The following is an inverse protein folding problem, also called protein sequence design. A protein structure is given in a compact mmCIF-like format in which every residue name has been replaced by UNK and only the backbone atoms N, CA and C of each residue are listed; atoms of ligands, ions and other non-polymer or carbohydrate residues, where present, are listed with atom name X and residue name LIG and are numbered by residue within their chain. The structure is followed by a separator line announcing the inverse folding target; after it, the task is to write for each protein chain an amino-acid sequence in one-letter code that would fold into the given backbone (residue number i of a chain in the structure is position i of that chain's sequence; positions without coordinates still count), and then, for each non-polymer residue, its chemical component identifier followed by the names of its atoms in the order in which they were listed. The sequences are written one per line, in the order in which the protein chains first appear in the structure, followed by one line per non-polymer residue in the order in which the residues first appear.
data_IF_852679761103
#
_entry.id   IF_852679761103
#
_cell.length_a   1.000
_cell.length_b   1.000
_cell.length_c   1.000
_cell.angle_alpha   90.00
_cell.angle_beta   90.00
_cell.angle_gamma   90.00
#
_symmetry.space_group_name_H-M   'P 1'
#
loop_
_entity.id
_entity.type
_entity.pdbx_description
1 polymer ?
#
# COMPACT_ATOMS: atom_id res chain seq x y z
N UNK A 1 -14.89 45.05 -69.14
CA UNK A 1 -15.62 43.33 -68.43
C UNK A 1 -14.29 42.37 -67.53
N UNK A 2 -13.63 41.69 -68.46
CA UNK A 2 -12.46 40.76 -67.82
C UNK A 2 -12.16 41.08 -66.45
N UNK A 3 -11.97 42.52 -65.78
CA UNK A 3 -11.25 43.09 -64.90
C UNK A 3 -12.70 43.48 -63.63
N UNK A 4 -13.41 43.66 -63.91
CA UNK A 4 -14.71 43.73 -63.16
C UNK A 4 -15.17 42.46 -62.76
N UNK A 5 -14.90 41.51 -63.74
CA UNK A 5 -15.58 39.98 -63.56
C UNK A 5 -14.25 39.64 -61.69
N UNK A 6 -13.23 39.74 -62.50
CA UNK A 6 -12.07 39.93 -61.21
C UNK A 6 -12.46 40.30 -59.83
N UNK A 7 -12.73 41.64 -60.33
CA UNK A 7 -12.92 42.33 -58.92
C UNK A 7 -13.82 41.69 -58.08
N UNK A 8 -15.50 41.26 -58.69
CA UNK A 8 -16.53 40.59 -58.02
C UNK A 8 -16.21 39.66 -57.61
N UNK A 9 -14.76 38.72 -58.12
CA UNK A 9 -14.54 37.15 -57.63
C UNK A 9 -13.50 37.75 -56.23
N UNK A 10 -12.88 38.17 -56.40
CA UNK A 10 -12.10 39.27 -55.34
C UNK A 10 -13.14 39.12 -53.85
N UNK A 11 -14.22 40.00 -54.38
CA UNK A 11 -15.05 40.54 -53.30
C UNK A 11 -15.75 39.16 -52.26
N UNK A 12 -16.01 38.22 -53.34
CA UNK A 12 -16.57 37.48 -53.06
C UNK A 12 -15.85 36.86 -51.91
N UNK A 13 -14.33 36.20 -52.08
CA UNK A 13 -13.57 35.15 -51.60
C UNK A 13 -13.56 36.55 -50.08
N UNK A 14 -13.44 37.34 -49.46
CA UNK A 14 -13.36 38.19 -48.42
C UNK A 14 -14.38 38.09 -47.56
N UNK A 15 -16.12 37.85 -48.15
CA UNK A 15 -16.80 37.72 -47.32
C UNK A 15 -17.63 36.23 -47.07
N UNK A 16 -16.31 35.35 -47.24
CA UNK A 16 -16.86 33.85 -46.64
C UNK A 16 -16.68 33.92 -44.78
N UNK A 17 -17.51 33.89 -44.17
CA UNK A 17 -17.15 33.69 -42.49
C UNK A 17 -16.15 32.44 -42.71
N UNK A 18 -14.71 32.73 -42.09
CA UNK A 18 -14.03 31.55 -42.48
C UNK A 18 -14.69 31.26 -40.56
N UNK A 19 -15.73 30.48 -41.08
CA UNK A 19 -15.78 29.69 -39.68
C UNK A 19 -15.18 28.97 -38.64
N UNK A 20 -13.46 29.18 -38.00
CA UNK A 20 -12.74 28.95 -37.25
C UNK A 20 -13.36 28.06 -36.43
N UNK A 21 -13.67 26.81 -36.25
CA UNK A 21 -13.58 25.83 -34.92
C UNK A 21 -12.78 25.90 -34.22
N UNK A 22 -13.11 26.76 -32.41
CA UNK A 22 -12.50 27.28 -31.80
C UNK A 22 -11.24 25.70 -31.79
N UNK A 23 -9.71 25.92 -31.08
CA UNK A 23 -9.23 25.18 -31.08
C UNK A 23 -8.59 25.12 -29.67
N UNK A 24 -8.63 24.23 -29.16
CA UNK A 24 -8.14 23.72 -27.78
C UNK A 24 -6.95 24.88 -27.49
N UNK A 25 -7.04 25.85 -26.70
CA UNK A 25 -5.90 26.64 -26.68
C UNK A 25 -4.93 26.27 -25.24
N UNK A 26 -3.58 26.80 -25.72
CA UNK A 26 -2.68 26.14 -24.17
C UNK A 26 -3.00 26.48 -22.81
N UNK A 27 -3.93 27.38 -22.49
CA UNK A 27 -4.18 27.69 -21.01
C UNK A 27 -5.51 26.96 -20.67
N UNK A 28 -6.57 26.84 -21.91
CA UNK A 28 -7.33 25.75 -21.11
C UNK A 28 -6.63 24.35 -21.04
N UNK A 29 -6.15 23.73 -22.04
CA UNK A 29 -5.45 22.28 -21.63
C UNK A 29 -4.64 22.43 -20.26
N UNK A 30 -3.62 23.53 -19.76
CA UNK A 30 -3.37 23.50 -18.53
C UNK A 30 -4.49 24.02 -17.62
N UNK A 31 -5.30 24.65 -17.71
CA UNK A 31 -7.11 24.85 -16.49
C UNK A 31 -7.32 22.92 -16.43
N UNK A 32 -7.75 22.51 -17.56
CA UNK A 32 -8.39 20.98 -17.69
C UNK A 32 -7.14 19.91 -16.95
N UNK A 33 -5.82 19.98 -17.35
CA UNK A 33 -5.00 19.31 -16.90
C UNK A 33 -5.03 19.69 -15.20
N UNK A 34 -4.82 20.72 -14.68
CA UNK A 34 -4.71 21.21 -13.27
C UNK A 34 -6.50 20.51 -12.24
N UNK A 35 -7.83 20.84 -13.27
CA UNK A 35 -8.74 20.35 -12.47
C UNK A 35 -8.93 18.89 -12.80
N UNK A 36 -7.73 17.91 -13.65
CA UNK A 36 -8.03 16.55 -13.13
C UNK A 36 -7.22 16.16 -12.80
N UNK A 37 -6.32 16.97 -11.93
CA UNK A 37 -5.10 16.64 -11.22
C UNK A 37 -5.48 16.84 -9.76
N UNK A 38 -6.89 17.32 -9.45
CA UNK A 38 -7.22 17.42 -8.36
C UNK A 38 -8.45 16.60 -7.80
N UNK A 39 -8.36 15.79 -8.40
CA UNK A 39 -9.33 14.58 -8.51
C UNK A 39 -8.75 13.54 -8.07
N UNK A 40 -9.79 12.76 -6.87
CA UNK A 40 -8.99 12.15 -5.79
C UNK A 40 -10.10 10.55 -5.93
N UNK A 41 -9.47 9.35 -5.43
CA UNK A 41 -10.67 8.39 -5.32
C UNK A 41 -10.47 7.52 -3.90
N UNK A 42 -11.42 7.18 -3.66
CA UNK A 42 -11.39 6.50 -2.51
C UNK A 42 -12.13 5.14 -2.30
N UNK A 43 -12.18 4.08 -1.69
CA UNK A 43 -13.23 3.14 -1.44
C UNK A 43 -13.82 2.59 -0.45
N UNK A 44 -14.64 2.14 -0.72
CA UNK A 44 -15.57 1.48 1.20
C UNK A 44 -15.72 -0.10 0.43
N UNK A 45 -16.05 -1.18 1.54
CA UNK A 45 -17.01 -2.28 1.01
C UNK A 45 -17.69 -2.68 2.19
N UNK A 46 -18.70 -3.33 1.65
CA UNK A 46 -19.58 -4.37 2.14
C UNK A 46 -19.73 -5.32 1.98
N UNK A 47 -19.09 -5.79 3.58
CA UNK A 47 -18.99 -7.75 3.79
C UNK A 47 -20.51 -8.05 4.20
N UNK A 48 -21.10 -9.30 3.31
CA UNK A 48 -22.43 -9.60 3.65
C UNK A 48 -21.77 -11.66 3.26
N UNK A 49 -21.89 -12.40 4.43
CA UNK A 49 -21.53 -13.81 4.43
C UNK A 49 -20.16 -13.53 4.07
N UNK A 50 -19.52 -14.61 2.58
CA UNK A 50 -18.15 -14.74 2.05
C UNK A 50 -18.24 -13.91 0.85
N UNK A 51 -19.53 -12.91 0.28
CA UNK A 51 -19.04 -12.32 -0.54
C UNK A 51 -18.72 -10.71 -0.15
N UNK A 52 -17.74 -9.55 -0.86
CA UNK A 52 -17.69 -8.65 -0.63
C UNK A 52 -17.64 -7.67 -1.55
N UNK A 53 -18.33 -6.52 -1.53
CA UNK A 53 -18.90 -5.71 -2.69
C UNK A 53 -18.27 -4.60 -2.23
N UNK A 54 -17.30 -3.65 -2.94
CA UNK A 54 -16.62 -2.53 -3.17
C UNK A 54 -17.33 -1.38 -3.97
N UNK A 55 -17.35 -0.22 -3.22
CA UNK A 55 -17.93 0.94 -3.69
C UNK A 55 -16.92 2.13 -3.76
N UNK A 56 -16.74 2.45 -4.95
CA UNK A 56 -15.30 3.46 -5.22
C UNK A 56 -16.09 4.72 -5.61
N UNK A 57 -15.90 5.89 -4.86
CA UNK A 57 -16.11 7.36 -5.20
C UNK A 57 -15.01 7.85 -5.43
N UNK A 58 -15.40 8.82 -6.70
CA UNK A 58 -14.59 9.59 -7.43
C UNK A 58 -15.02 11.21 -6.77
N UNK A 59 -14.05 11.94 -6.09
CA UNK A 59 -13.92 12.80 -5.13
C UNK A 59 -13.79 14.13 -6.53
N UNK A 60 -14.23 15.56 -6.06
CA UNK A 60 -13.83 16.91 -6.42
C UNK A 60 -13.75 16.61 -7.96
N UNK A 61 -14.69 16.13 -8.68
CA UNK A 61 -15.04 16.55 -10.20
C UNK A 61 -15.93 17.98 -10.57
N UNK A 62 -15.25 18.57 -10.83
CA UNK A 62 -14.85 19.74 -11.81
C UNK A 62 -16.25 19.72 -13.29
N UNK A 63 -17.45 20.40 -13.22
CA UNK A 63 -18.72 20.48 -14.02
C UNK A 63 -17.76 20.36 -15.13
N UNK A 64 -16.39 20.97 -15.96
CA UNK A 64 -16.06 20.66 -17.06
C UNK A 64 -15.03 19.61 -17.25
N UNK A 65 -15.51 18.46 -16.51
CA UNK A 65 -14.38 17.35 -16.96
C UNK A 65 -15.34 16.22 -16.91
N UNK A 66 -14.96 15.06 -17.70
CA UNK A 66 -16.30 13.98 -17.89
C UNK A 66 -15.18 12.64 -17.63
N UNK A 67 -15.84 12.08 -16.78
CA UNK A 67 -14.68 10.59 -16.16
C UNK A 67 -15.45 9.42 -17.13
N UNK A 68 -14.82 8.86 -17.49
CA UNK A 68 -14.98 7.57 -18.08
C UNK A 68 -14.90 6.55 -17.99
N UNK A 69 -15.18 5.65 -17.41
CA UNK A 69 -15.54 4.53 -16.50
C UNK A 69 -15.15 3.40 -17.95
N UNK A 70 -13.89 2.89 -17.94
CA UNK A 70 -13.14 1.92 -18.75
C UNK A 70 -13.79 0.60 -19.28
N UNK A 71 -14.25 0.12 -17.83
CA UNK A 71 -14.64 -1.24 -17.94
C UNK A 71 -16.10 -1.49 -18.72
N UNK A 72 -16.96 -0.29 -18.55
CA UNK A 72 -18.55 -0.43 -18.02
C UNK A 72 -18.56 1.12 -19.67
N UNK A 73 -17.85 1.69 -20.21
CA UNK A 73 -18.26 2.65 -20.95
C UNK A 73 -18.99 3.86 -20.58
N UNK A 74 -19.31 3.94 -18.89
CA UNK A 74 -20.59 4.70 -18.62
C UNK A 74 -19.58 5.88 -17.71
N UNK A 75 -19.85 6.76 -18.96
CA UNK A 75 -19.54 8.58 -18.30
C UNK A 75 -20.41 8.86 -17.44
N UNK A 76 -19.88 9.99 -16.25
CA UNK A 76 -20.07 10.41 -15.18
C UNK A 76 -19.56 11.78 -15.33
N UNK A 77 -20.16 12.36 -15.05
CA UNK A 77 -20.48 14.20 -15.26
C UNK A 77 -21.16 14.95 -15.13
N UNK A 78 -21.31 16.31 -14.53
CA UNK A 78 -21.98 17.35 -13.80
C UNK A 78 -22.57 18.40 -14.21
N UNK A 79 -23.74 19.19 -14.54
CA UNK A 79 -23.90 20.71 -15.07
C UNK A 79 -23.73 21.73 -13.73
N UNK A 80 -23.18 21.07 -12.28
CA UNK A 80 -23.79 22.05 -11.10
C UNK A 80 -22.21 22.75 -11.15
N UNK A 81 -22.09 23.78 -10.67
CA UNK A 81 -20.95 24.51 -10.74
C UNK A 81 -19.74 24.39 -9.60
N UNK A 82 -20.94 23.59 -8.43
CA UNK A 82 -19.65 23.27 -7.59
C UNK A 82 -19.00 21.54 -7.71
N UNK A 83 -17.93 21.49 -7.36
CA UNK A 83 -17.23 20.16 -7.13
C UNK A 83 -18.32 19.02 -6.81
N UNK A 84 -18.44 17.40 -7.48
CA UNK A 84 -19.12 16.68 -7.53
C UNK A 84 -18.54 15.62 -7.41
N UNK A 85 -19.43 14.48 -6.32
CA UNK A 85 -18.63 13.03 -6.52
C UNK A 85 -19.58 12.18 -7.22
N UNK A 86 -18.76 11.10 -7.75
CA UNK A 86 -19.40 10.38 -8.21
C UNK A 86 -19.25 8.84 -7.34
N UNK A 87 -20.30 7.94 -7.55
CA UNK A 87 -20.19 6.96 -6.64
C UNK A 87 -20.02 5.67 -7.83
N UNK A 88 -19.52 4.40 -7.98
CA UNK A 88 -19.60 3.46 -8.57
C UNK A 88 -19.47 2.15 -7.66
N UNK A 89 -21.03 1.52 -7.93
CA UNK A 89 -20.65 0.50 -7.18
C UNK A 89 -20.88 -0.95 -7.15
N UNK A 90 -20.79 -1.69 -6.28
CA UNK A 90 -21.15 -3.07 -6.62
C UNK A 90 -20.33 -4.00 -7.42
N UNK A 91 -19.05 -2.98 -7.23
CA UNK A 91 -17.85 -3.91 -7.52
C UNK A 91 -16.86 -4.96 -7.07
N UNK A 92 -16.02 -5.85 -7.64
CA UNK A 92 -15.71 -7.33 -7.14
C UNK A 92 -14.12 -6.86 -6.74
N UNK A 93 -14.15 -7.64 -5.96
CA UNK A 93 -12.64 -7.56 -5.04
C UNK A 93 -11.83 -8.45 -6.17
N UNK A 94 -10.32 -8.03 -6.11
CA UNK A 94 -8.94 -8.49 -6.80
C UNK A 94 -9.28 -7.86 -7.85
N UNK A 95 -9.87 -6.56 -7.84
CA UNK A 95 -10.02 -5.93 -9.52
C UNK A 95 -9.45 -4.64 -9.79
N UNK A 96 -8.68 -4.34 -10.87
CA UNK A 96 -8.16 -2.98 -10.71
C UNK A 96 -9.22 -2.26 -11.73
N UNK A 97 -10.38 -1.00 -11.46
CA UNK A 97 -11.12 -0.25 -11.94
C UNK A 97 -9.90 1.15 -12.71
N UNK A 98 -10.77 1.54 -13.90
CA UNK A 98 -9.77 2.81 -14.87
C UNK A 98 -10.45 3.74 -15.34
N UNK A 99 -10.13 4.74 -14.85
CA UNK A 99 -11.69 6.06 -14.79
C UNK A 99 -10.14 7.25 -15.74
N UNK A 100 -10.91 7.05 -16.76
CA UNK A 100 -10.47 8.42 -17.99
C UNK A 100 -11.05 9.66 -17.74
N UNK A 101 -10.33 10.83 -17.82
CA UNK A 101 -10.63 12.12 -17.31
C UNK A 101 -10.72 12.85 -18.73
N UNK A 102 -11.78 13.17 -18.79
CA UNK A 102 -11.51 14.10 -20.21
C UNK A 102 -12.37 15.69 -19.95
N UNK A 103 -12.16 16.80 -20.62
CA UNK A 103 -12.88 17.90 -20.71
C UNK A 103 -14.08 17.56 -21.20
N UNK A 104 -15.18 18.32 -20.66
CA UNK A 104 -15.92 18.52 -20.89
C UNK A 104 -16.47 19.92 -21.61
N UNK A 105 -16.12 19.84 -23.10
CA UNK A 105 -15.73 21.19 -23.67
C UNK A 105 -15.28 20.72 -25.18
N UNK A 106 -16.36 20.77 -26.16
CA UNK A 106 -15.98 20.57 -27.58
C UNK A 106 -14.90 20.05 -27.94
N UNK A 107 -14.45 21.56 -27.81
CA UNK A 107 -13.21 21.84 -28.86
C UNK A 107 -11.87 20.88 -28.26
N UNK A 108 -11.88 20.59 -27.07
CA UNK A 108 -10.94 19.79 -25.67
C UNK A 108 -11.24 18.57 -25.63
N UNK A 109 -12.53 17.41 -26.58
CA UNK A 109 -12.84 16.66 -25.43
C UNK A 109 -11.67 15.62 -25.90
N UNK A 110 -11.43 15.11 -27.29
CA UNK A 110 -10.65 14.11 -27.64
C UNK A 110 -9.32 13.97 -26.86
N UNK A 111 -9.05 14.77 -25.86
CA UNK A 111 -7.47 14.47 -25.09
C UNK A 111 -7.81 14.30 -23.79
N UNK A 112 -6.72 13.07 -23.23
CA UNK A 112 -6.85 12.70 -22.05
C UNK A 112 -6.05 13.45 -21.15
N UNK A 113 -6.57 14.10 -19.88
CA UNK A 113 -6.15 15.16 -19.06
C UNK A 113 -5.54 14.17 -18.05
N UNK A 114 -6.27 13.18 -17.27
CA UNK A 114 -5.62 12.34 -16.42
C UNK A 114 -5.97 10.87 -16.52
N UNK A 115 -5.22 9.69 -15.50
CA UNK A 115 -6.00 8.32 -15.75
C UNK A 115 -6.13 8.20 -14.02
N UNK A 116 -7.06 7.75 -13.73
CA UNK A 116 -7.27 7.04 -12.24
C UNK A 116 -7.41 5.79 -11.75
N UNK A 117 -6.36 5.11 -11.56
CA UNK A 117 -6.36 3.44 -11.23
C UNK A 117 -6.74 3.44 -9.96
N UNK A 118 -7.55 2.32 -9.82
CA UNK A 118 -8.10 2.34 -8.40
C UNK A 118 -8.19 0.58 -8.04
N UNK A 119 -7.14 -0.34 -7.37
CA UNK A 119 -6.80 -1.13 -7.21
C UNK A 119 -7.40 -2.03 -5.86
N UNK A 120 -9.08 -3.03 -6.18
CA UNK A 120 -9.43 -3.28 -4.77
C UNK A 120 -8.41 -4.74 -4.59
N UNK A 121 -8.41 -4.61 -3.20
CA UNK A 121 -7.40 -6.10 -2.86
C UNK A 121 -8.46 -6.83 -2.71
N UNK A 122 -7.69 -8.49 -2.63
CA UNK A 122 -8.39 -9.15 -3.24
C UNK A 122 -9.02 -9.56 -1.87
N UNK A 123 -10.48 -10.44 -1.83
CA UNK A 123 -10.38 -10.76 -0.65
C UNK A 123 -10.36 -12.00 -0.40
N UNK A 124 -9.83 -12.44 1.40
CA UNK A 124 -9.84 -13.72 1.22
C UNK A 124 -10.97 -14.28 1.97
N UNK A 125 -11.46 -15.64 1.85
CA UNK A 125 -13.10 -16.17 2.34
C UNK A 125 -12.35 -16.89 3.77
N UNK A 126 -11.10 -17.26 3.61
CA UNK A 126 -10.32 -17.80 4.33
C UNK A 126 -10.31 -17.59 6.26
N UNK A 127 -10.23 -15.98 5.65
CA UNK A 127 -9.45 -15.53 7.00
C UNK A 127 -10.52 -15.58 8.32
N UNK A 128 -11.14 -15.48 8.39
CA UNK A 128 -12.31 -15.62 9.64
C UNK A 128 -12.32 -17.60 9.94
N UNK A 129 -11.13 -18.30 9.54
CA UNK A 129 -11.81 -20.19 9.72
C UNK A 129 -10.73 -19.75 11.13
N UNK A 130 -11.48 -20.70 11.69
CA UNK A 130 -10.73 -21.32 13.31
C UNK A 130 -8.84 -21.15 13.00
N UNK A 131 -8.67 -21.92 12.06
CA UNK A 131 -7.17 -22.24 11.76
C UNK A 131 -6.15 -21.25 12.02
N UNK A 132 -6.81 -19.89 11.77
CA UNK A 132 -6.05 -18.31 11.55
C UNK A 132 -6.11 -17.61 12.52
N UNK A 133 -6.79 -17.93 14.24
CA UNK A 133 -6.49 -17.45 15.57
C UNK A 133 -4.84 -17.43 16.14
N UNK A 134 -4.30 -18.36 15.84
CA UNK A 134 -3.33 -18.52 16.31
C UNK A 134 -2.20 -18.04 15.02
N UNK A 135 -2.75 -17.86 13.89
CA UNK A 135 -1.61 -17.04 12.63
C UNK A 135 -1.61 -15.98 12.23
N UNK A 136 -2.75 -15.28 13.25
CA UNK A 136 -3.06 -13.90 12.38
C UNK A 136 -2.48 -13.47 12.04
N UNK A 137 -0.91 -13.65 11.77
CA UNK A 137 0.16 -12.61 10.94
C UNK A 137 0.83 -12.89 10.00
N UNK A 138 0.14 -14.24 9.58
CA UNK A 138 0.64 -15.24 8.75
C UNK A 138 -0.06 -15.07 7.38
N UNK A 139 0.13 -15.12 5.98
CA UNK A 139 -0.12 -14.29 4.83
C UNK A 139 -1.48 -14.96 4.65
N UNK A 140 -1.81 -15.89 5.02
CA UNK A 140 -3.01 -16.42 4.37
C UNK A 140 -4.03 -16.48 5.37
N UNK A 141 -3.67 -15.71 6.29
CA UNK A 141 -5.06 -15.52 7.14
C UNK A 141 -5.69 -13.88 7.75
N UNK A 142 -4.76 -13.33 6.59
CA UNK A 142 -4.85 -11.89 6.07
C UNK A 142 -6.37 -11.81 5.29
N UNK A 143 -7.11 -10.29 5.69
CA UNK A 143 -7.88 -10.47 4.98
C UNK A 143 -7.89 -10.17 3.81
N UNK A 144 -6.92 -9.31 3.11
CA UNK A 144 -6.45 -9.02 2.00
C UNK A 144 -5.26 -9.59 1.21
N UNK A 145 -5.42 -10.22 0.68
CA UNK A 145 -4.29 -11.20 0.32
C UNK A 145 -5.08 -11.98 -1.09
N UNK A 146 -3.64 -11.97 -2.09
CA UNK A 146 -3.62 -12.72 -3.05
C UNK A 146 -3.34 -14.17 -3.09
N UNK A 147 -4.66 -15.10 -3.03
CA UNK A 147 -4.51 -16.79 -2.13
C UNK A 147 -4.38 -17.31 -3.72
N UNK A 148 -4.40 -16.57 -4.93
CA UNK A 148 -4.54 -17.82 -6.07
C UNK A 148 -6.16 -18.25 -6.40
N UNK A 149 -6.32 -19.71 -6.82
CA UNK A 149 -7.13 -20.50 -6.72
C UNK A 149 -6.88 -21.89 -5.76
N UNK A 150 -6.24 -21.68 -4.51
CA UNK A 150 -6.64 -22.54 -3.30
C UNK A 150 -7.60 -23.32 -2.80
N UNK A 151 -7.53 -24.76 -2.88
CA UNK A 151 -8.07 -25.53 -1.98
C UNK A 151 -8.30 -25.05 -0.63
N UNK A 152 -9.46 -25.73 0.21
CA UNK A 152 -9.42 -25.59 1.64
C UNK A 152 -8.50 -26.61 1.98
N UNK A 153 -8.75 -27.32 1.27
CA UNK A 153 -7.50 -28.17 2.06
C UNK A 153 -6.01 -28.05 1.96
N UNK A 154 -5.70 -27.26 0.43
CA UNK A 154 -4.24 -26.80 0.79
C UNK A 154 -4.28 -25.61 1.44
N UNK A 155 -5.24 -24.73 1.88
CA UNK A 155 -5.22 -23.53 2.84
C UNK A 155 -4.71 -24.33 4.09
N UNK A 156 -5.46 -25.45 4.65
CA UNK A 156 -5.38 -25.66 6.05
C UNK A 156 -4.28 -26.21 6.30
N UNK A 157 -3.03 -27.17 5.17
CA UNK A 157 -2.31 -27.81 5.05
C UNK A 157 -1.38 -26.59 5.16
N UNK A 158 -1.33 -25.19 4.37
CA UNK A 158 -0.17 -24.61 4.36
C UNK A 158 -0.24 -23.30 5.63
N UNK A 159 -1.41 -23.53 6.45
CA UNK A 159 -1.61 -22.72 7.70
C UNK A 159 -0.78 -23.45 8.84
N UNK A 160 -0.94 -24.71 8.63
CA UNK A 160 -0.84 -25.68 9.55
C UNK A 160 1.00 -25.96 9.38
N UNK A 161 1.70 -25.89 8.52
CA UNK A 161 2.72 -26.06 7.72
C UNK A 161 3.44 -24.55 9.10
N UNK A 162 2.74 -23.26 8.38
CA UNK A 162 3.36 -22.11 9.48
C UNK A 162 3.82 -22.38 10.62
N UNK A 163 2.47 -22.71 11.29
CA UNK A 163 1.99 -22.76 13.35
C UNK A 163 3.14 -23.98 13.80
N UNK A 164 3.63 -25.34 12.62
CA UNK A 164 4.81 -26.25 13.14
C UNK A 164 6.01 -25.36 12.88
N UNK A 165 6.24 -24.44 12.38
CA UNK A 165 7.15 -23.91 11.85
C UNK A 165 7.93 -22.84 12.85
N UNK A 166 6.72 -22.27 13.24
CA UNK A 166 7.00 -21.08 14.47
C UNK A 166 6.94 -21.61 15.58
N UNK A 167 5.89 -22.94 15.77
CA UNK A 167 6.75 -23.77 17.44
C UNK A 167 7.99 -24.55 17.60
N UNK A 168 8.36 -24.92 15.89
CA UNK A 168 9.74 -25.08 16.17
C UNK A 168 11.09 -24.12 16.65
N UNK A 169 10.80 -22.87 15.96
CA UNK A 169 11.79 -21.82 15.67
C UNK A 169 11.92 -21.23 17.57
N UNK A 170 10.44 -21.14 18.13
CA UNK A 170 9.87 -20.60 19.50
C UNK A 170 11.03 -21.77 20.19
N UNK A 171 10.63 -22.79 20.11
CA UNK A 171 11.52 -24.23 20.86
C UNK A 171 13.11 -24.03 20.98
N UNK A 172 13.58 -23.85 19.37
CA UNK A 172 15.30 -23.84 18.67
C UNK A 172 15.52 -22.69 19.24
N UNK A 173 15.18 -21.72 19.69
CA UNK A 173 15.42 -20.49 20.01
C UNK A 173 15.59 -20.23 21.93
N UNK A 174 14.47 -21.17 22.42
CA UNK A 174 14.86 -21.49 23.88
C UNK A 174 15.91 -22.77 24.16
N UNK A 175 16.09 -23.37 23.19
CA UNK A 175 16.76 -24.57 23.58
C UNK A 175 18.73 -24.03 23.03
N UNK A 176 18.23 -22.99 21.86
CA UNK A 176 19.66 -22.36 21.81
C UNK A 176 20.41 -21.18 23.07
N UNK A 177 19.37 -20.68 23.34
CA UNK A 177 19.84 -19.24 24.40
C UNK A 177 19.85 -20.55 25.82
N UNK A 178 19.42 -21.35 26.20
CA UNK A 178 19.66 -21.96 27.37
C UNK A 178 21.11 -22.81 27.29
N UNK A 179 21.11 -23.48 26.20
CA UNK A 179 22.64 -23.90 25.97
C UNK A 179 23.99 -23.14 25.98
N UNK A 180 23.52 -21.66 25.41
CA UNK A 180 24.63 -20.36 25.23
C UNK A 180 25.17 -20.15 26.42
N UNK A 181 24.88 -19.80 27.48
CA UNK A 181 25.00 -19.36 28.52
C UNK A 181 25.77 -20.53 29.70
N UNK A 182 25.63 -21.44 29.18
CA UNK A 182 25.92 -22.81 29.95
C UNK A 182 27.17 -22.97 29.38
N UNK A 183 27.94 -22.46 27.95
CA UNK A 183 29.17 -22.52 27.49
C UNK A 183 30.20 -21.70 27.70
N UNK A 184 29.07 -20.66 27.64
CA UNK A 184 30.42 -19.21 27.85
C UNK A 184 30.97 -19.21 29.29
N UNK A 185 29.72 -19.41 30.50
CA UNK A 185 30.29 -19.72 31.56
C UNK A 185 31.50 -21.13 31.95
N UNK A 186 31.36 -21.80 31.57
CA UNK A 186 32.08 -23.41 31.45
C UNK A 186 33.51 -22.95 30.47
N UNK A 187 33.28 -22.28 29.55
CA UNK A 187 34.92 -21.81 28.90
C UNK A 187 35.23 -20.71 29.57
N UNK A 188 34.91 -19.72 30.08
CA UNK A 188 34.99 -18.72 31.03
C UNK A 188 36.10 -19.37 31.93
N UNK A 189 35.13 -20.34 32.96
CA UNK A 189 35.92 -20.92 34.40
C UNK A 189 37.11 -21.92 33.45
N UNK A 190 36.93 -22.18 32.75
CA UNK A 190 38.25 -23.73 32.16
C UNK A 190 39.38 -22.57 31.95
N UNK A 191 39.39 -21.18 31.48
CA UNK A 191 40.07 -20.36 30.56
C UNK A 191 40.82 -19.65 31.87
N UNK A 192 39.94 -19.38 32.85
CA UNK A 192 40.23 -18.28 34.15
C UNK A 192 40.24 -19.04 35.19
N UNK A 193 40.04 -20.03 35.55
CA UNK A 193 39.71 -20.79 36.65
C UNK A 193 41.07 -20.72 37.57
N UNK A 194 42.28 -20.92 37.26
CA UNK A 194 44.04 -20.53 37.91
C UNK A 194 43.78 -19.71 38.18
N UNK A 195 43.92 -18.29 37.14
CA UNK A 195 44.36 -16.78 37.49
C UNK A 195 43.67 -16.45 38.54
N UNK A 196 42.12 -16.78 38.66
CA UNK A 196 40.66 -16.59 39.50
C UNK A 196 41.21 -17.34 40.78
N UNK A 197 41.83 -18.43 41.15
CA UNK A 197 42.02 -19.41 42.33
C UNK A 197 43.43 -18.39 42.78
N UNK A 198 44.50 -17.99 41.85
CA UNK A 198 45.57 -17.21 42.69
C UNK A 198 45.01 -16.29 42.77
N UNK A 199 44.43 -15.40 42.07
CA UNK A 199 43.80 -14.25 42.76
C UNK A 199 42.99 -14.51 44.68
N UNK A 200 42.22 -15.12 44.09
CA UNK A 200 42.00 -15.70 45.54
C UNK A 200 42.84 -16.31 46.67
N UNK A 201 43.71 -17.17 46.39
CA UNK A 201 44.76 -17.09 47.28
C UNK A 201 45.69 -16.05 48.40
N UNK A 202 45.92 -15.20 47.37
CA UNK A 202 46.71 -14.07 47.37
C UNK A 202 46.55 -12.78 48.46
N UNK A 203 44.58 -12.38 47.83
CA UNK A 203 43.52 -11.72 49.08
C UNK A 203 43.65 -12.77 50.46
N UNK A 204 43.55 -13.61 50.37
CA UNK A 204 43.35 -14.96 51.54
C UNK A 204 44.29 -14.85 52.50
N UNK A 205 45.76 -14.63 51.56
CA UNK A 205 46.79 -14.14 52.53
C UNK A 205 47.29 -13.23 52.95
N UNK A 206 46.94 -12.29 52.48
CA UNK A 206 47.32 -10.68 52.61
C UNK A 206 46.08 -10.12 53.58
N UNK A 207 44.54 -11.31 54.35
CA UNK A 207 43.63 -10.80 55.16
C UNK A 207 43.76 -11.53 56.31
N UNK A 208 45.27 -12.59 56.21
CA UNK A 208 45.57 -13.05 56.93
C UNK A 208 46.61 -12.54 57.97
N UNK A 209 48.06 -11.86 56.78
CA UNK A 209 48.50 -11.30 57.24
C UNK A 209 48.35 -9.70 58.24
N UNK A 210 46.73 -9.51 58.08
CA UNK A 210 46.38 -8.34 58.36
C UNK A 210 46.26 -8.35 59.64
N UNK A 211 45.21 -9.57 59.61
CA UNK A 211 44.78 -10.32 60.76
C UNK A 211 45.65 -10.46 62.47
N UNK A 212 46.46 -11.11 61.65
CA UNK A 212 47.95 -11.77 62.48
C UNK A 212 48.67 -10.42 62.76
N UNK A 213 48.61 -9.46 62.40
CA UNK A 213 49.26 -7.93 62.93
C UNK A 213 48.35 -7.57 63.76
N UNK A 214 46.73 -7.29 63.45
CA UNK A 214 46.18 -6.56 64.35
C UNK A 214 46.62 -7.48 65.66
N UNK A 215 46.42 -8.70 66.12
CA UNK A 215 46.67 -9.36 67.07
C UNK A 215 47.67 -9.32 67.73
N UNK A 216 48.83 -8.97 67.77
CA UNK A 216 49.90 -8.54 67.78
C UNK A 216 50.60 -7.29 67.86
N UNK A 217 49.37 -6.52 68.44
CA UNK A 217 49.16 -4.47 68.35
C UNK A 217 48.25 -4.65 69.40
N UNK A 218 47.50 -5.40 70.39
CA UNK A 218 46.83 -5.54 71.83
C UNK A 218 48.34 -5.50 72.60
N UNK A 219 48.77 -3.93 72.79
CA UNK A 219 49.06 -3.84 74.35
C UNK A 219 47.73 -3.78 75.38
#
# INVERSE_FOLDING_TARGET
MKNIVKLILLLFVITIPINVKGYCTTDEKIRYSTLASNITTSYEYIESDDEVLFNITIHNVHKDLIILDKQTGKKYSSNKEFLNNFDVNNLASGKSYVFEVYANDNDCLNRLYNTLYVTIPKYNKYYKDPVCQEASDYLYCQKWVELGDISYTEFLKLVGEYKDKEINEEVNKNSDEETNWIYILGDFWAKYYAYILSVIIVICLTIIIIKNKRDNFDF
#
